data_IF_273591016707
#
_entry.id   IF_273591016707
#
_cell.length_a   1.000
_cell.length_b   1.000
_cell.length_c   1.000
_cell.angle_alpha   90.00
_cell.angle_beta   90.00
_cell.angle_gamma   90.00
#
_symmetry.space_group_name_H-M   'P 1'
#
loop_
_entity.id
_entity.type
_entity.pdbx_description
1 polymer ?
#
# COMPACT_ATOMS: atom_id res chain seq x y z
N UNK A 1 6.12 20.42 2.59
CA UNK A 1 5.43 19.85 1.53
C UNK A 1 4.80 18.27 2.54
N UNK A 2 5.34 18.04 3.39
CA UNK A 2 5.42 16.80 4.40
C UNK A 2 4.27 16.37 5.47
N UNK A 3 2.96 17.00 5.46
CA UNK A 3 2.32 16.86 6.40
C UNK A 3 0.63 16.09 5.92
N UNK A 4 0.34 16.95 4.51
CA UNK A 4 -0.49 15.78 3.98
C UNK A 4 -0.82 14.55 3.86
N UNK A 5 0.36 13.63 3.91
CA UNK A 5 0.49 11.85 3.72
C UNK A 5 -0.07 11.37 5.29
N UNK A 6 -0.03 12.30 6.28
CA UNK A 6 -0.10 11.50 7.75
C UNK A 6 -1.75 10.80 8.25
N UNK A 7 -2.66 12.10 7.83
CA UNK A 7 -3.47 11.72 8.51
C UNK A 7 -4.90 11.43 7.60
N UNK A 8 -4.59 11.93 6.67
CA UNK A 8 -5.99 11.43 5.38
C UNK A 8 -5.53 10.75 4.48
N UNK A 9 -4.23 10.41 4.79
CA UNK A 9 -3.14 9.47 3.06
C UNK A 9 -3.81 7.84 3.62
N UNK A 10 -3.91 7.26 4.59
CA UNK A 10 -4.18 5.68 5.03
C UNK A 10 -4.85 5.61 3.90
N UNK A 11 -6.52 5.55 4.12
CA UNK A 11 -7.28 5.09 3.14
C UNK A 11 -7.18 5.22 1.84
N UNK A 12 -6.81 7.14 1.42
CA UNK A 12 -6.43 7.09 0.18
C UNK A 12 -5.68 5.89 -0.53
N UNK A 13 -4.16 5.92 -0.13
CA UNK A 13 -3.91 4.88 -0.17
C UNK A 13 -4.38 3.39 -0.28
N UNK A 14 -5.18 2.90 0.93
CA UNK A 14 -5.53 2.06 0.46
C UNK A 14 -6.62 1.64 -0.84
N UNK A 15 -7.53 2.35 -1.20
CA UNK A 15 -7.90 2.83 -2.40
C UNK A 15 -6.68 3.01 -3.78
N UNK A 16 -5.77 3.48 -3.94
CA UNK A 16 -4.89 3.60 -4.93
C UNK A 16 -4.24 2.02 -4.98
N UNK A 17 -4.29 1.37 -3.97
CA UNK A 17 -3.70 -0.01 -4.37
C UNK A 17 -4.49 -1.10 -5.12
N UNK A 18 -5.99 -0.62 -5.01
CA UNK A 18 -6.89 -1.85 -5.36
C UNK A 18 -7.40 -0.97 -6.57
N UNK A 19 -7.38 0.30 -6.83
CA UNK A 19 -8.21 1.00 -8.14
C UNK A 19 -7.33 1.71 -8.94
N UNK A 20 -5.85 2.00 -8.76
CA UNK A 20 -5.05 3.10 -9.61
C UNK A 20 -4.31 1.86 -10.88
N UNK A 21 -4.91 2.66 -12.06
CA UNK A 21 -4.35 2.03 -13.26
C UNK A 21 -3.16 1.44 -13.24
N UNK A 22 -2.22 2.52 -12.97
CA UNK A 22 -1.01 2.58 -13.05
C UNK A 22 -0.12 1.24 -11.95
N UNK A 23 0.65 0.17 -12.36
CA UNK A 23 1.49 -0.82 -11.22
C UNK A 23 2.47 -0.33 -10.70
N UNK A 24 2.82 0.79 -11.14
CA UNK A 24 3.64 2.34 -10.09
C UNK A 24 3.22 2.71 -8.96
N UNK A 25 2.04 3.52 -9.16
CA UNK A 25 1.21 3.83 -8.30
C UNK A 25 0.67 2.78 -6.70
N UNK A 26 -0.37 1.86 -7.61
CA UNK A 26 -0.25 0.15 -6.96
C UNK A 26 0.49 0.28 -6.25
N UNK A 27 2.34 0.20 -6.50
CA UNK A 27 3.97 -0.42 -5.54
C UNK A 27 4.06 0.71 -5.11
N UNK A 28 3.49 1.87 -5.20
CA UNK A 28 4.16 3.25 -4.12
C UNK A 28 3.32 2.91 -3.01
N UNK A 29 1.70 2.85 -3.46
CA UNK A 29 1.04 3.13 -2.61
C UNK A 29 0.94 1.72 -1.16
N UNK A 30 1.13 0.52 -1.62
CA UNK A 30 1.43 -0.40 -0.93
C UNK A 30 2.82 -0.31 -0.05
N UNK A 31 3.82 0.53 -0.53
CA UNK A 31 5.18 0.63 0.22
C UNK A 31 4.94 1.97 1.11
N UNK A 32 4.08 2.67 0.85
CA UNK A 32 4.07 3.89 2.05
C UNK A 32 3.10 3.11 2.60
N UNK A 33 1.63 2.29 2.63
CA UNK A 33 1.29 1.38 3.66
C UNK A 33 2.02 0.61 4.95
N UNK A 34 2.57 0.31 4.01
CA UNK A 34 3.71 -0.57 5.08
C UNK A 34 4.64 0.36 5.72
N UNK A 35 5.35 1.35 5.26
CA UNK A 35 6.12 2.27 5.98
C UNK A 35 5.37 3.13 7.14
N UNK A 36 3.88 3.29 6.83
CA UNK A 36 3.33 3.80 7.84
C UNK A 36 2.70 2.73 9.67
N UNK A 37 3.24 1.15 8.88
CA UNK A 37 2.89 -0.23 9.48
C UNK A 37 1.82 -0.09 10.23
N UNK A 38 0.65 0.93 9.92
CA UNK A 38 -0.79 0.53 10.21
C UNK A 38 -1.09 -0.82 10.06
N UNK A 39 -1.57 -1.69 11.36
CA UNK A 39 -2.77 -2.90 11.22
C UNK A 39 -3.58 -2.91 10.19
N UNK A 40 -4.15 -1.72 10.57
CA UNK A 40 -5.70 -1.17 9.54
C UNK A 40 -5.61 -1.52 8.08
N UNK A 41 -3.74 -1.36 7.36
CA UNK A 41 -3.68 -1.57 6.40
C UNK A 41 -3.56 -3.00 5.56
N UNK A 42 -3.53 -4.21 6.50
CA UNK A 42 -3.60 -5.38 6.52
C UNK A 42 -4.16 -5.50 5.19
N UNK A 43 -5.83 -5.49 5.30
CA UNK A 43 -6.35 -5.70 4.21
C UNK A 43 -6.18 -5.30 2.75
N UNK A 44 -6.17 -4.25 2.97
CA UNK A 44 -5.41 -3.49 1.45
C UNK A 44 -4.24 -4.23 0.90
N UNK A 45 -3.38 -4.31 1.87
CA UNK A 45 -1.80 -4.99 1.62
C UNK A 45 -1.81 -6.26 1.30
N UNK A 46 -2.71 -7.34 1.71
CA UNK A 46 -3.17 -8.51 1.50
C UNK A 46 -3.88 -8.61 0.00
N UNK A 47 -5.04 -7.55 -0.61
CA UNK A 47 -5.43 -7.62 -1.69
C UNK A 47 -4.24 -7.25 -3.12
N UNK A 48 -3.07 -7.03 -2.43
CA UNK A 48 -2.16 -6.10 -3.38
C UNK A 48 -1.09 -7.52 -3.52
N UNK A 49 -1.19 -8.58 -2.52
CA UNK A 49 -0.57 -9.39 -2.56
C UNK A 49 -1.02 -10.16 -4.05
N UNK A 50 -2.21 -10.32 -4.39
CA UNK A 50 -3.09 -10.77 -5.90
C UNK A 50 -3.20 -10.07 -7.09
N UNK A 51 -1.95 -8.86 -6.32
CA UNK A 51 -2.24 -8.28 -7.75
C UNK A 51 -1.61 -8.49 -9.19
N UNK A 52 -1.80 -8.18 -10.93
CA UNK A 52 -1.29 -8.66 -12.04
C UNK A 52 -0.21 -8.36 -11.65
N UNK A 53 0.86 -7.41 -11.40
CA UNK A 53 1.70 -7.25 -11.21
C UNK A 53 2.60 -7.39 -10.21
N UNK A 54 3.91 -8.40 -11.35
CA UNK A 54 5.07 -9.09 -9.76
C UNK A 54 5.21 -8.22 -8.74
N UNK A 55 5.54 -7.26 -9.29
CA UNK A 55 6.47 -6.02 -8.17
C UNK A 55 5.58 -5.59 -7.04
N UNK A 56 4.35 -5.36 -7.23
CA UNK A 56 3.12 -5.21 -6.74
C UNK A 56 2.71 -5.77 -5.73
N UNK A 57 2.77 -7.06 -5.99
CA UNK A 57 2.80 -8.40 -5.13
C UNK A 57 3.73 -8.83 -3.92
N UNK A 58 5.38 -8.26 -4.72
CA UNK A 58 6.53 -8.23 -3.54
C UNK A 58 6.53 -7.52 -2.62
N UNK A 59 6.08 -6.08 -3.24
CA UNK A 59 6.22 -5.13 -2.20
C UNK A 59 5.21 -5.51 -0.89
N UNK A 60 3.60 -5.93 -1.52
CA UNK A 60 2.78 -5.82 -0.63
C UNK A 60 3.17 -7.27 0.46
N UNK A 61 3.87 -7.82 0.09
CA UNK A 61 4.47 -8.93 1.04
C UNK A 61 5.45 -8.71 2.27
N UNK A 62 6.52 -7.71 1.55
CA UNK A 62 7.11 -6.75 2.40
C UNK A 62 6.77 -5.78 3.36
N UNK A 63 5.81 -5.66 2.52
CA UNK A 63 4.72 -4.11 3.67
C UNK A 63 4.29 -4.70 5.20
N UNK A 64 3.59 -6.12 4.10
CA UNK A 64 2.62 -7.08 5.49
C UNK A 64 3.68 -7.45 6.67
N UNK A 65 4.87 -7.73 6.28
CA UNK A 65 6.31 -8.08 7.40
C UNK A 65 6.59 -6.31 7.88
N UNK A 66 6.64 -5.53 7.90
CA UNK A 66 6.80 -3.74 8.22
C UNK A 66 5.39 -3.61 9.24
N UNK A 67 4.41 -4.44 8.73
CA UNK A 67 3.66 -3.89 10.28
C UNK A 67 3.72 -4.35 11.33
N UNK A 68 3.02 -3.61 12.49
CA UNK A 68 3.90 -3.84 13.65
C UNK A 68 2.73 -3.55 14.74
#
# INVERSE_FOLDING_TARGET
VGAMLQASGRPALEQLVVSDADPAVRRNAAWALGKLGHAASRAALLKATTDASGLVKMTARVALGQLH
#
